data_IF_524760974143
#
_entry.id   IF_524760974143
#
_cell.length_a   1.000
_cell.length_b   1.000
_cell.length_c   1.000
_cell.angle_alpha   90.00
_cell.angle_beta   90.00
_cell.angle_gamma   90.00
#
_symmetry.space_group_name_H-M   'P 1'
#
loop_
_entity.id
_entity.type
_entity.pdbx_description
1 polymer ?
#
# COMPACT_ATOMS: atom_id res chain seq x y z
N UNK A 1 7.13 -1.99 20.82
CA UNK A 1 7.00 -0.54 21.30
C UNK A 1 8.59 -0.30 21.46
N UNK A 2 9.31 -0.90 22.25
CA UNK A 2 9.96 -0.50 22.93
C UNK A 2 11.34 0.11 21.53
N UNK A 3 11.55 -1.66 20.59
CA UNK A 3 12.42 -0.87 19.72
C UNK A 3 12.23 -0.13 18.76
N UNK A 4 11.24 0.30 18.49
CA UNK A 4 10.56 1.62 17.55
C UNK A 4 11.13 2.54 18.13
N UNK A 5 11.07 2.80 19.20
CA UNK A 5 11.27 4.43 19.85
C UNK A 5 12.94 4.19 20.01
N UNK A 6 13.63 3.55 20.21
CA UNK A 6 15.33 3.25 20.18
C UNK A 6 15.43 3.94 18.79
N UNK A 7 14.92 3.59 17.53
CA UNK A 7 15.01 4.03 16.56
C UNK A 7 14.61 5.65 16.25
N UNK A 8 13.94 5.83 17.08
CA UNK A 8 13.06 7.18 17.23
C UNK A 8 11.92 7.24 15.96
N UNK A 9 11.52 6.48 15.41
CA UNK A 9 10.00 6.71 14.76
C UNK A 9 9.15 6.87 15.70
N UNK A 10 8.36 7.36 15.29
CA UNK A 10 7.11 7.58 15.52
C UNK A 10 5.79 6.45 14.92
N UNK A 11 4.89 6.27 15.53
CA UNK A 11 3.81 5.55 15.25
C UNK A 11 2.65 6.20 15.02
N UNK A 12 2.16 6.41 13.97
CA UNK A 12 1.31 6.74 12.92
C UNK A 12 -0.28 5.76 13.57
N UNK A 13 -1.20 6.60 14.29
CA UNK A 13 -2.37 5.90 14.59
C UNK A 13 -3.11 5.16 12.87
N UNK A 14 -3.50 4.19 13.23
CA UNK A 14 -4.68 3.87 11.96
C UNK A 14 -5.86 3.22 12.50
N UNK A 15 -7.00 3.72 12.60
CA UNK A 15 -8.20 3.37 12.76
C UNK A 15 -8.29 2.02 11.89
N UNK A 16 -9.00 0.91 13.11
CA UNK A 16 -9.60 -0.55 12.97
C UNK A 16 -10.16 -0.77 11.39
N UNK A 17 -9.47 -1.65 10.53
CA UNK A 17 -9.99 -1.96 9.41
C UNK A 17 -9.72 -0.86 8.31
N UNK A 18 -8.25 -0.65 7.89
CA UNK A 18 -7.56 -0.17 7.18
C UNK A 18 -7.07 -0.16 6.16
N UNK A 19 -7.79 -1.01 5.04
CA UNK A 19 -7.27 -0.79 3.99
C UNK A 19 -7.16 -0.33 2.83
N UNK A 20 -8.13 0.90 2.93
CA UNK A 20 -8.38 1.77 2.26
C UNK A 20 -7.15 3.29 3.15
N UNK A 21 -6.56 2.61 3.79
CA UNK A 21 -5.67 4.14 4.51
C UNK A 21 -3.96 3.25 4.08
N UNK A 22 -3.71 2.41 3.76
CA UNK A 22 -2.34 1.81 3.98
C UNK A 22 -2.00 2.04 2.34
N UNK A 23 -1.49 2.84 1.88
CA UNK A 23 -0.77 3.42 0.50
C UNK A 23 -0.12 1.65 0.28
N UNK A 24 0.58 0.89 1.01
CA UNK A 24 0.88 -0.32 0.35
C UNK A 24 -0.33 -1.13 -0.71
N UNK A 25 -1.59 -1.27 0.31
CA UNK A 25 -3.26 -1.89 0.19
C UNK A 25 -3.80 -1.41 -0.81
N UNK A 26 -3.79 0.17 -1.00
CA UNK A 26 -4.94 0.57 -1.85
C UNK A 26 -3.33 1.14 -3.34
N UNK A 27 -2.46 1.09 -3.26
CA UNK A 27 -2.04 1.53 -3.93
C UNK A 27 -1.26 0.51 -4.74
N UNK A 28 0.32 0.20 -3.93
CA UNK A 28 1.18 -1.12 -4.40
C UNK A 28 0.67 -2.29 -4.75
N UNK A 29 -0.03 -2.81 -3.76
CA UNK A 29 -0.75 -4.14 -4.24
C UNK A 29 -1.86 -4.35 -5.08
N UNK A 30 -2.97 -3.55 -4.69
CA UNK A 30 -3.43 -3.26 -5.93
C UNK A 30 -2.75 -2.96 -7.56
N UNK A 31 -2.14 -2.40 -7.76
CA UNK A 31 -1.12 -2.15 -8.83
C UNK A 31 -0.26 -3.47 -9.31
N UNK A 32 -0.20 -4.24 -8.72
CA UNK A 32 0.26 -5.29 -8.68
C UNK A 32 -0.26 -6.63 -8.59
N UNK A 33 -1.27 -6.92 -8.28
CA UNK A 33 -2.19 -7.45 -8.47
C UNK A 33 -3.22 -7.64 -9.74
N UNK A 34 -3.22 -6.57 -10.57
CA UNK A 34 -3.47 -5.89 -11.84
C UNK A 34 -2.33 -6.47 -12.24
N UNK A 35 -1.21 -6.96 -12.11
CA UNK A 35 0.02 -7.31 -13.33
C UNK A 35 -0.21 -8.93 -12.79
N UNK A 36 -0.33 -9.15 -11.51
CA UNK A 36 -0.52 -11.03 -11.52
C UNK A 36 -1.81 -11.65 -11.71
N UNK A 37 -3.08 -10.89 -12.57
CA UNK A 37 -4.26 -11.55 -12.44
C UNK A 37 -3.73 -12.59 -13.57
N UNK A 38 -4.31 -13.58 -13.30
CA UNK A 38 -4.20 -14.86 -14.84
C UNK A 38 -3.24 -15.40 -14.76
N UNK A 39 -1.90 -14.67 -14.15
CA UNK A 39 -0.30 -16.05 -14.13
C UNK A 39 -0.11 -16.50 -13.35
N UNK A 40 0.29 -17.80 -13.77
CA UNK A 40 0.97 -18.86 -12.38
C UNK A 40 2.48 -18.95 -13.17
N UNK A 41 2.98 -19.08 -11.58
CA UNK A 41 4.34 -19.24 -11.76
C UNK A 41 5.16 -20.57 -10.88
N UNK A 42 5.74 -20.91 -11.89
CA UNK A 42 6.44 -22.60 -11.70
C UNK A 42 7.11 -22.79 -11.09
N UNK A 43 8.37 -21.53 -10.20
CA UNK A 43 9.45 -21.12 -9.36
C UNK A 43 9.01 -19.91 -8.68
N UNK A 44 9.97 -20.09 -7.20
CA UNK A 44 10.30 -19.07 -6.80
C UNK A 44 11.02 -17.54 -7.24
N UNK A 45 12.00 -18.15 -8.50
CA UNK A 45 12.54 -17.01 -9.24
C UNK A 45 11.97 -16.97 -10.34
N UNK A 46 11.04 -17.18 -11.20
CA UNK A 46 10.13 -16.25 -11.59
C UNK A 46 8.93 -15.55 -10.85
N UNK A 47 8.83 -15.71 -9.49
CA UNK A 47 7.77 -14.62 -8.50
C UNK A 47 9.02 -13.68 -8.39
N UNK A 48 9.82 -14.14 -8.34
CA UNK A 48 10.92 -12.83 -8.14
C UNK A 48 11.40 -11.70 -9.12
N UNK A 49 11.59 -12.28 -10.33
CA UNK A 49 11.59 -11.80 -11.02
C UNK A 49 10.55 -10.67 -11.42
N UNK A 50 9.08 -10.97 -10.93
CA UNK A 50 8.25 -10.45 -12.02
C UNK A 50 8.10 -9.03 -11.10
N UNK A 51 8.51 -9.51 -9.59
CA UNK A 51 8.44 -8.37 -8.65
C UNK A 51 9.25 -7.41 -8.95
N UNK A 52 10.31 -8.13 -9.48
CA UNK A 52 11.38 -6.96 -9.56
C UNK A 52 10.75 -6.00 -11.00
N UNK A 53 10.53 -6.82 -12.17
CA UNK A 53 10.20 -6.23 -13.64
C UNK A 53 8.85 -5.06 -12.90
N UNK A 54 7.94 -5.30 -12.08
CA UNK A 54 7.12 -4.74 -11.26
C UNK A 54 7.16 -3.24 -11.56
N UNK A 55 8.71 -3.33 -10.35
CA UNK A 55 9.00 -2.02 -10.01
C UNK A 55 10.19 -1.16 -10.78
N UNK A 56 11.02 -2.12 -11.70
CA UNK A 56 11.70 -1.04 -12.73
C UNK A 56 10.80 -0.76 -13.93
N UNK A 57 9.46 -1.44 -13.88
CA UNK A 57 8.04 -0.61 -14.55
C UNK A 57 7.89 0.91 -14.30
N UNK A 58 7.58 0.81 -13.18
CA UNK A 58 7.01 1.84 -12.49
C UNK A 58 7.97 3.65 -12.61
N UNK A 59 7.16 4.49 -12.64
CA UNK A 59 7.74 5.62 -12.68
C UNK A 59 8.90 6.38 -11.48
N UNK A 60 9.58 7.10 -11.63
CA UNK A 60 10.44 7.02 -9.99
C UNK A 60 9.18 7.61 -9.33
N UNK A 61 8.42 8.44 -9.28
CA UNK A 61 7.37 9.03 -8.41
C UNK A 61 6.21 7.91 -8.24
N UNK A 62 6.41 6.59 -8.29
CA UNK A 62 4.89 5.93 -8.30
C UNK A 62 4.62 5.19 -6.68
N UNK A 63 5.75 5.24 -5.68
CA UNK A 63 5.62 4.86 -4.39
C UNK A 63 5.09 6.63 -3.50
N UNK A 64 5.94 7.59 -4.39
CA UNK A 64 5.33 8.68 -3.70
C UNK A 64 3.99 9.63 -4.38
N UNK A 65 3.20 9.27 -5.17
CA UNK A 65 2.26 9.00 -5.89
C UNK A 65 0.99 8.07 -4.83
N UNK A 66 1.35 7.03 -4.56
CA UNK A 66 0.59 6.22 -3.64
C UNK A 66 0.50 7.14 -2.21
N UNK A 67 1.32 7.63 -1.82
CA UNK A 67 2.02 8.51 -0.14
C UNK A 67 1.13 9.73 -0.34
N UNK A 68 1.22 10.15 -1.39
CA UNK A 68 0.58 11.73 -1.78
C UNK A 68 -0.71 11.65 -1.81
N UNK A 69 -1.52 10.56 -1.77
CA UNK A 69 -3.15 10.25 -2.15
C UNK A 69 -3.61 9.93 -0.86
N UNK A 70 -2.59 9.19 0.15
CA UNK A 70 -2.85 9.03 2.17
C UNK A 70 -3.93 10.13 2.32
N UNK A 71 -3.24 11.23 2.29
CA UNK A 71 -4.46 12.54 2.61
C UNK A 71 -5.45 13.10 2.23
N UNK A 72 -6.14 12.09 1.23
CA UNK A 72 -7.35 12.41 0.33
C UNK A 72 -7.80 11.30 0.97
N UNK A 73 -6.82 10.26 1.51
CA UNK A 73 -8.31 9.21 1.74
C UNK A 73 -8.13 9.31 3.42
N UNK A 74 -7.71 9.79 3.78
CA UNK A 74 -7.72 10.26 5.34
C UNK A 74 -8.83 10.98 5.37
N UNK A 75 -8.93 12.09 4.75
CA UNK A 75 -10.11 13.04 4.72
C UNK A 75 -11.36 12.76 4.49
N UNK A 76 -11.42 11.54 3.37
CA UNK A 76 -12.51 11.12 3.31
C UNK A 76 -13.05 10.06 4.33
N UNK A 77 -12.56 9.26 4.93
CA UNK A 77 -12.28 8.10 5.83
C UNK A 77 -12.81 8.58 6.98
N UNK A 78 -12.19 10.23 7.42
CA UNK A 78 -12.91 10.77 8.96
C UNK A 78 -14.02 11.75 8.40
N UNK A 79 -13.85 11.91 7.52
CA UNK A 79 -15.36 13.74 7.30
C UNK A 79 -16.42 12.45 6.94
N UNK A 80 -15.92 11.33 5.95
CA UNK A 80 -17.54 11.37 4.95
C UNK A 80 -18.04 9.93 5.31
N UNK A 81 -17.19 9.06 6.23
CA UNK A 81 -17.23 7.65 6.83
C UNK A 81 -17.36 7.82 8.38
N UNK A 82 -17.23 8.42 9.11
CA UNK A 82 -17.14 8.84 10.76
C UNK A 82 -16.37 8.10 10.79
N UNK A 83 -15.73 8.19 10.76
CA UNK A 83 -13.94 7.38 10.97
C UNK A 83 -14.26 5.54 10.41
N UNK A 84 -15.19 5.19 9.62
CA UNK A 84 -14.88 3.95 9.40
C UNK A 84 -14.71 3.82 7.98
N UNK A 85 -13.53 2.73 7.55
CA UNK A 85 -13.20 2.42 5.96
C UNK A 85 -14.08 2.43 5.01
N UNK A 86 -13.85 2.64 3.88
CA UNK A 86 -14.81 2.36 2.82
C UNK A 86 -14.98 0.73 2.84
N UNK A 87 -16.08 0.40 2.67
CA UNK A 87 -16.38 -0.82 2.04
C UNK A 87 -16.86 -0.85 0.75
N UNK A 88 -15.80 -1.63 0.21
CA UNK A 88 -16.04 -1.75 -1.69
C UNK A 88 -17.32 -2.87 -1.69
#
# INVERSE_FOLDING_TARGET
>A
MVKLKELEFDLLHCPTNSSDISSAEYHLFHNLENVLIGKQYNSHNAVKLVFQEFFDSRPTGFCTTGLNNLSIKWQKCIIDNQGTCFDN
#
